data_IF_942990371790
#
_entry.id   IF_942990371790
#
_cell.length_a   1.000
_cell.length_b   1.000
_cell.length_c   1.000
_cell.angle_alpha   90.00
_cell.angle_beta   90.00
_cell.angle_gamma   90.00
#
_symmetry.space_group_name_H-M   'P 1'
#
loop_
_entity.id
_entity.type
_entity.pdbx_description
1 polymer ?
#
# COMPACT_ATOMS: atom_id res chain seq x y z
N UNK A 1 16.94 -17.71 3.67
CA UNK A 1 17.04 -16.57 4.65
C UNK A 1 14.91 -16.25 5.12
N UNK A 2 14.77 -15.81 6.05
CA UNK A 2 13.35 -16.00 6.35
C UNK A 2 13.26 -14.14 5.74
N UNK A 3 11.93 -13.82 5.35
CA UNK A 3 11.10 -12.55 4.71
C UNK A 3 10.79 -11.84 6.05
N UNK A 4 11.02 -10.53 6.44
CA UNK A 4 10.42 -9.55 7.12
C UNK A 4 9.28 -9.27 7.02
N UNK A 5 8.65 -8.27 7.91
CA UNK A 5 7.55 -7.43 7.73
C UNK A 5 7.69 -6.28 6.73
N UNK A 6 8.76 -5.66 6.64
CA UNK A 6 9.34 -4.87 5.54
C UNK A 6 9.24 -4.96 4.30
N UNK A 7 9.75 -6.15 4.10
CA UNK A 7 9.76 -7.12 2.67
C UNK A 7 8.21 -7.63 2.12
N UNK A 8 7.38 -7.87 2.91
CA UNK A 8 5.94 -8.29 2.59
C UNK A 8 4.85 -6.74 2.12
N UNK A 9 5.55 -5.19 2.94
CA UNK A 9 4.69 -4.06 2.59
C UNK A 9 5.43 -3.35 1.69
N UNK A 10 6.57 -4.08 1.37
CA UNK A 10 7.78 -3.42 -0.33
C UNK A 10 7.18 -4.48 -1.46
N UNK A 11 6.85 -5.47 -1.57
CA UNK A 11 6.01 -6.23 -2.20
C UNK A 11 4.26 -5.81 -2.42
N UNK A 12 3.79 -5.30 -1.75
CA UNK A 12 2.74 -4.55 -1.58
C UNK A 12 2.54 -3.35 -2.29
N UNK A 13 3.62 -2.74 -1.59
CA UNK A 13 3.91 -1.41 -2.58
C UNK A 13 4.02 -1.18 -4.32
N UNK A 14 4.98 -2.29 -4.07
CA UNK A 14 5.56 -2.54 -5.33
C UNK A 14 4.57 -3.30 -6.54
N UNK A 15 3.61 -4.33 -5.95
CA UNK A 15 2.09 -4.17 -6.75
C UNK A 15 1.22 -3.47 -6.58
N UNK A 16 1.07 -2.60 -6.07
CA UNK A 16 0.09 -1.28 -6.27
C UNK A 16 0.64 -0.24 -6.79
N UNK A 17 1.91 0.06 -7.36
CA UNK A 17 2.60 0.82 -8.44
C UNK A 17 2.36 -0.10 -9.60
N UNK A 18 3.02 -1.13 -9.96
CA UNK A 18 2.61 -1.98 -11.32
C UNK A 18 1.37 -2.21 -11.44
N UNK A 19 0.31 -2.01 -10.71
CA UNK A 19 -1.18 -2.18 -11.13
C UNK A 19 -1.90 -0.88 -11.57
N UNK A 20 -0.74 0.54 -11.26
CA UNK A 20 -1.14 1.74 -11.38
C UNK A 20 -0.64 1.95 -13.26
N UNK A 21 0.89 1.86 -13.33
CA UNK A 21 1.91 1.47 -14.18
C UNK A 21 0.46 1.12 -15.54
N UNK A 22 0.16 0.09 -15.11
CA UNK A 22 -0.55 -1.30 -16.15
C UNK A 22 -1.75 0.15 -16.73
N UNK A 23 -2.43 0.57 -15.41
CA UNK A 23 -3.57 1.35 -16.30
C UNK A 23 -3.14 3.31 -16.88
N UNK A 24 -1.80 3.44 -16.82
CA UNK A 24 -1.59 4.83 -16.56
C UNK A 24 -1.55 5.50 -17.89
N UNK A 25 -2.95 6.36 -18.34
CA UNK A 25 -3.09 7.08 -19.48
C UNK A 25 -4.05 6.68 -19.87
N UNK A 26 -5.13 5.08 -19.63
CA UNK A 26 -5.61 4.32 -20.00
C UNK A 26 -7.07 5.46 -20.04
N UNK A 27 -8.38 5.01 -20.98
CA UNK A 27 -9.72 5.47 -20.50
C UNK A 27 -10.43 4.73 -20.00
N UNK A 28 -11.47 4.64 -18.84
CA UNK A 28 -12.07 3.47 -18.41
C UNK A 28 -12.66 2.92 -19.61
N UNK A 29 -12.65 3.15 -20.84
CA UNK A 29 -13.51 2.27 -22.00
C UNK A 29 -12.46 1.19 -22.23
N UNK A 30 -11.42 1.68 -22.22
CA UNK A 30 -9.93 0.99 -22.94
C UNK A 30 -9.39 0.08 -21.89
N UNK A 31 -9.93 0.12 -20.62
CA UNK A 31 -9.25 -0.47 -19.82
C UNK A 31 -10.25 -1.93 -19.87
N UNK A 32 -11.65 -1.85 -19.60
CA UNK A 32 -13.00 -3.13 -19.51
C UNK A 32 -12.76 -3.74 -21.14
N UNK A 33 -12.17 -3.03 -21.97
CA UNK A 33 -12.03 -3.66 -23.14
C UNK A 33 -10.88 -4.54 -23.24
N UNK A 34 -9.26 -4.03 -22.56
CA UNK A 34 -8.45 -4.89 -22.89
C UNK A 34 -8.23 -5.64 -21.47
N UNK A 35 -8.67 -6.70 -21.77
CA UNK A 35 -8.19 -7.98 -20.91
C UNK A 35 -7.11 -8.52 -20.47
N UNK A 36 -6.00 -8.33 -21.36
CA UNK A 36 -4.17 -8.28 -20.89
C UNK A 36 -3.91 -7.30 -19.79
N UNK A 37 -4.75 -5.79 -19.96
CA UNK A 37 -4.11 -4.85 -19.22
C UNK A 37 -5.16 -5.24 -18.15
N UNK A 38 -6.22 -5.74 -18.04
CA UNK A 38 -7.52 -6.42 -16.79
C UNK A 38 -6.57 -7.79 -16.06
N UNK A 39 -6.01 -8.46 -16.89
CA UNK A 39 -5.36 -9.77 -16.21
C UNK A 39 -4.53 -8.96 -15.42
N UNK A 40 -3.39 -8.22 -16.24
CA UNK A 40 -2.25 -8.03 -15.40
C UNK A 40 -2.26 -7.12 -14.13
N UNK A 41 -3.61 -6.23 -13.90
CA UNK A 41 -3.98 -5.52 -12.93
C UNK A 41 -4.24 -6.23 -11.51
N UNK A 42 -5.18 -7.36 -12.18
CA UNK A 42 -5.51 -8.63 -11.50
C UNK A 42 -4.63 -9.22 -10.77
N UNK A 43 -3.23 -9.82 -11.55
CA UNK A 43 -2.02 -10.28 -11.30
C UNK A 43 -1.49 -9.98 -10.06
N UNK A 44 -1.22 -8.37 -10.18
CA UNK A 44 -0.86 -7.55 -8.75
C UNK A 44 -1.18 -7.47 -7.74
N UNK A 45 -2.83 -7.55 -8.05
CA UNK A 45 -3.46 -7.21 -6.29
C UNK A 45 -3.32 -8.85 -5.65
N UNK A 46 -3.48 -9.87 -7.03
CA UNK A 46 -3.12 -11.16 -6.40
C UNK A 46 -1.81 -11.52 -5.62
N UNK A 47 -0.66 -10.66 -6.03
CA UNK A 47 0.59 -10.69 -5.27
C UNK A 47 0.31 -9.45 -4.15
N UNK A 48 -0.06 -8.79 -3.86
CA UNK A 48 -0.74 -7.22 -2.98
C UNK A 48 -1.16 -8.55 -1.90
N UNK A 49 -2.12 -9.37 -2.22
CA UNK A 49 -3.50 -9.72 -1.47
C UNK A 49 -2.31 -10.76 -0.75
N UNK A 50 -1.16 -11.68 -1.58
CA UNK A 50 -0.36 -12.71 -0.56
C UNK A 50 0.32 -12.12 0.10
N UNK A 51 0.93 -11.43 0.06
CA UNK A 51 2.00 -10.19 0.56
C UNK A 51 1.53 -9.97 2.17
N UNK A 52 0.13 -9.53 1.90
CA UNK A 52 -1.10 -9.15 3.03
C UNK A 52 -1.30 -10.09 3.83
N UNK A 53 -1.50 -11.28 3.43
CA UNK A 53 -1.88 -12.55 4.62
C UNK A 53 -0.67 -12.56 5.42
N UNK A 54 0.35 -11.74 5.41
CA UNK A 54 2.06 -12.23 5.85
C UNK A 54 2.24 -11.09 6.96
N UNK A 55 1.61 -10.20 7.06
CA UNK A 55 1.21 -9.09 7.86
C UNK A 55 0.70 -9.55 8.78
N UNK A 56 1.05 -9.41 10.73
CA UNK A 56 0.43 -9.93 11.61
C UNK A 56 -0.54 -8.98 11.98
N UNK A 57 -1.66 -9.49 12.06
CA UNK A 57 -3.05 -8.77 12.80
C UNK A 57 -2.95 -7.58 13.65
N UNK A 58 -2.17 -7.73 14.63
CA UNK A 58 -1.75 -7.22 15.41
C UNK A 58 -0.95 -5.60 14.97
N UNK A 59 -0.29 -5.80 14.14
CA UNK A 59 0.04 -4.47 13.20
C UNK A 59 -0.03 -3.23 12.87
N UNK A 60 -1.71 -3.37 13.04
CA UNK A 60 -2.49 -1.93 13.24
C UNK A 60 -2.77 -1.60 14.28
N UNK A 61 -1.87 -1.99 15.56
CA UNK A 61 -2.55 -1.10 16.67
C UNK A 61 -1.55 -0.60 16.96
N UNK A 62 -1.77 0.90 17.02
CA UNK A 62 -1.35 2.19 17.24
C UNK A 62 -0.79 1.67 19.06
N UNK A 63 0.94 1.67 18.97
CA UNK A 63 1.11 2.39 20.66
C UNK A 63 0.13 2.89 21.38
N UNK A 64 -1.01 2.96 22.63
CA UNK A 64 -1.77 3.82 23.05
C UNK A 64 -1.14 4.65 23.57
N UNK A 65 -0.07 5.00 23.62
CA UNK A 65 0.92 5.83 24.40
C UNK A 65 1.31 6.97 23.42
N UNK A 66 0.79 7.06 21.99
CA UNK A 66 1.07 8.09 21.28
C UNK A 66 0.08 9.05 21.92
N UNK A 67 -0.34 9.84 22.62
CA UNK A 67 -1.47 10.82 23.38
C UNK A 67 -1.13 11.43 21.82
N UNK A 68 -2.49 12.50 21.50
CA UNK A 68 -2.45 13.24 20.52
C UNK A 68 -2.04 14.66 21.30
N UNK A 69 -1.84 14.94 22.04
CA UNK A 69 -1.44 16.07 23.14
C UNK A 69 0.09 16.72 22.83
N UNK A 70 0.98 15.24 22.67
CA UNK A 70 2.33 15.76 22.35
C UNK A 70 2.50 16.22 20.76
N UNK A 71 1.35 16.43 19.91
CA UNK A 71 1.16 17.14 18.41
C UNK A 71 1.30 18.62 18.83
N UNK A 72 0.58 18.91 19.68
CA UNK A 72 0.11 20.45 20.01
C UNK A 72 1.11 21.78 20.41
N UNK A 73 2.18 21.09 20.83
CA UNK A 73 3.31 21.49 21.37
C UNK A 73 4.26 22.53 20.33
N UNK A 74 4.34 22.90 19.76
CA UNK A 74 5.13 23.29 18.18
C UNK A 74 4.54 24.54 17.71
N UNK A 75 4.00 25.53 18.09
CA UNK A 75 3.38 27.22 17.82
C UNK A 75 3.36 28.17 18.66
N UNK A 76 3.91 28.08 19.91
CA UNK A 76 4.91 29.00 20.19
C UNK A 76 6.28 29.12 20.27
N UNK A 77 6.97 29.68 18.91
CA UNK A 77 8.18 30.49 18.87
C UNK A 77 8.47 31.13 17.85
N UNK A 78 7.38 32.01 17.43
CA UNK A 78 8.02 32.73 16.46
C UNK A 78 7.65 33.89 17.10
N UNK A 79 8.10 34.58 17.93
CA UNK A 79 8.37 35.99 17.60
C UNK A 79 9.45 36.65 17.29
#
# INVERSE_FOLDING_TARGET
MSRTLKDYLEDMWNAAEEALEFVEGMRPEEFIHDRKTANAVIRSLEVMGEAAKKIPEDTGRYPEQVSRSSLEGNRRDAR
#
